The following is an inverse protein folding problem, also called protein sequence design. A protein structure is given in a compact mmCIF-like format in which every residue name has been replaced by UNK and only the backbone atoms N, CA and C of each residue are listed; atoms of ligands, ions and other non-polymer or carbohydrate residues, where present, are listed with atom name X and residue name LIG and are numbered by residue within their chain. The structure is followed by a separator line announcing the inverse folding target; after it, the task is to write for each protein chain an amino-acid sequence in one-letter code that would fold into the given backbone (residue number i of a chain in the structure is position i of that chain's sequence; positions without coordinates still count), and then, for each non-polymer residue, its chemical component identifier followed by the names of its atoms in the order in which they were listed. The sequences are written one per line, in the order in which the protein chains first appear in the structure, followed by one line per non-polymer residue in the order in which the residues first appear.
data_IF_997696852316
#
_entry.id   IF_997696852316
#
_cell.length_a   1.000
_cell.length_b   1.000
_cell.length_c   1.000
_cell.angle_alpha   90.00
_cell.angle_beta   90.00
_cell.angle_gamma   90.00
#
_symmetry.space_group_name_H-M   'P 1'
#
loop_
_entity.id
_entity.type
_entity.pdbx_description
1 polymer ?
#
# COMPACT_ATOMS: atom_id res chain seq x y z
N UNK A 1 11.29 0.75 -3.30
CA UNK A 1 10.77 2.04 -3.88
C UNK A 1 11.07 1.34 -5.16
N UNK A 2 11.59 0.02 -5.45
CA UNK A 2 11.53 -0.31 -6.67
C UNK A 2 10.40 -0.80 -7.58
N UNK A 3 9.31 -1.23 -7.33
CA UNK A 3 8.13 -1.72 -7.21
C UNK A 3 7.56 0.33 -7.46
N UNK A 4 7.31 1.02 -6.44
CA UNK A 4 6.73 2.43 -6.73
C UNK A 4 7.30 2.79 -7.97
N UNK A 5 8.84 2.95 -8.64
CA UNK A 5 9.31 3.65 -9.78
C UNK A 5 8.63 2.77 -10.55
N UNK A 6 8.76 1.52 -10.85
CA UNK A 6 7.51 0.67 -11.82
C UNK A 6 6.35 0.76 -12.18
N UNK A 7 5.57 1.36 -10.83
CA UNK A 7 4.73 1.75 -11.27
C UNK A 7 4.16 3.07 -11.32
N UNK A 8 4.90 3.84 -11.12
CA UNK A 8 5.22 5.30 -11.61
C UNK A 8 5.37 5.49 -13.44
N UNK A 9 6.37 4.43 -13.13
CA UNK A 9 6.36 4.46 -15.17
C UNK A 9 5.11 3.88 -15.60
N UNK A 10 4.71 2.48 -15.52
CA UNK A 10 3.87 2.11 -16.19
C UNK A 10 2.50 2.91 -15.93
N UNK A 11 2.32 3.46 -15.21
CA UNK A 11 0.84 4.22 -15.07
C UNK A 11 1.19 5.74 -15.99
N UNK A 12 2.56 5.99 -16.16
CA UNK A 12 2.93 7.37 -16.40
C UNK A 12 2.93 7.30 -18.49
N UNK A 13 3.59 6.25 -18.34
CA UNK A 13 3.43 5.84 -20.40
C UNK A 13 1.75 5.00 -20.57
N UNK A 14 1.22 4.92 -19.86
CA UNK A 14 -0.72 4.19 -20.02
C UNK A 14 -1.21 5.54 -19.86
N UNK A 15 -0.68 6.54 -19.14
CA UNK A 15 -1.90 7.88 -19.25
C UNK A 15 -1.18 8.92 -20.57
N UNK A 16 0.06 8.32 -20.91
CA UNK A 16 0.64 9.37 -22.29
C UNK A 16 1.94 10.48 -21.60
N UNK A 17 2.56 10.22 -20.60
CA UNK A 17 2.94 11.01 -20.26
C UNK A 17 4.24 11.36 -20.13
N UNK A 18 5.06 12.50 -20.98
CA UNK A 18 6.56 12.02 -21.26
C UNK A 18 7.30 12.09 -20.28
N UNK A 19 8.81 11.91 -20.94
CA UNK A 19 9.80 11.80 -19.85
C UNK A 19 9.85 12.32 -18.43
N UNK A 20 9.69 13.44 -18.64
CA UNK A 20 9.97 14.62 -17.61
C UNK A 20 9.15 14.32 -16.41
N UNK A 21 7.70 14.31 -17.44
CA UNK A 21 6.78 14.26 -16.48
C UNK A 21 6.76 13.08 -15.33
N UNK A 22 7.37 11.80 -15.83
CA UNK A 22 7.85 10.29 -15.41
C UNK A 22 8.49 10.87 -14.27
N UNK A 23 9.66 10.92 -14.71
CA UNK A 23 10.95 10.90 -13.90
C UNK A 23 11.11 12.47 -12.48
N UNK A 24 9.71 12.73 -13.07
CA UNK A 24 9.51 13.84 -11.33
C UNK A 24 8.62 13.35 -10.11
N UNK A 25 8.38 11.92 -10.58
CA UNK A 25 7.68 11.34 -9.78
C UNK A 25 8.67 9.96 -9.13
N UNK A 26 9.59 10.01 -9.67
CA UNK A 26 10.76 8.79 -9.46
C UNK A 26 11.42 9.17 -7.89
N UNK A 27 11.80 8.14 -7.70
CA UNK A 27 12.76 8.35 -6.03
C UNK A 27 13.76 6.65 -6.24
N UNK A 28 15.03 7.15 -6.90
CA UNK A 28 16.43 6.57 -7.29
C UNK A 28 16.69 5.91 -5.65
N UNK A 29 15.99 5.61 -4.44
CA UNK A 29 16.81 5.14 -3.08
C UNK A 29 16.31 3.36 -3.49
N UNK A 30 15.79 2.59 -4.18
CA UNK A 30 15.94 1.46 -4.61
C UNK A 30 17.20 0.96 -4.92
N UNK A 31 16.90 -0.71 -5.45
CA UNK A 31 18.29 -1.29 -5.98
C UNK A 31 18.19 -0.73 -7.45
N UNK A 32 17.96 -0.15 -7.92
CA UNK A 32 17.61 0.34 -9.38
C UNK A 32 17.84 1.87 -9.20
N UNK A 33 19.47 2.29 -9.14
CA UNK A 33 19.67 3.33 -9.45
C UNK A 33 18.93 4.08 -10.72
N UNK A 34 19.02 5.77 -10.84
CA UNK A 34 18.72 6.52 -11.82
C UNK A 34 19.32 6.10 -13.42
N UNK A 35 20.51 5.78 -13.67
CA UNK A 35 20.31 5.33 -15.12
C UNK A 35 19.75 3.92 -15.55
N UNK A 36 19.15 3.21 -14.21
CA UNK A 36 18.74 1.64 -14.36
C UNK A 36 17.21 2.35 -15.15
N UNK A 37 17.06 3.27 -13.91
CA UNK A 37 15.33 3.87 -14.01
C UNK A 37 15.33 4.56 -15.37
N UNK A 38 16.31 5.47 -16.21
CA UNK A 38 16.02 6.09 -17.34
C UNK A 38 16.08 4.93 -18.45
N UNK A 39 16.82 4.09 -18.20
CA UNK A 39 16.72 2.96 -19.58
C UNK A 39 14.94 2.22 -19.22
N UNK A 40 14.29 2.46 -18.03
CA UNK A 40 12.87 1.89 -18.29
C UNK A 40 11.92 2.88 -18.71
N UNK A 41 12.32 4.27 -18.40
CA UNK A 41 11.69 5.34 -18.87
C UNK A 41 11.62 5.19 -20.95
N UNK A 42 12.99 4.55 -20.90
CA UNK A 42 12.98 4.85 -22.51
C UNK A 42 12.30 3.65 -23.39
N UNK A 43 11.77 2.73 -22.43
CA UNK A 43 11.20 1.51 -23.40
C UNK A 43 9.80 1.84 -24.09
N UNK A 44 9.33 1.48 -24.77
CA UNK A 44 8.33 1.96 -25.58
C UNK A 44 6.70 1.12 -25.04
N UNK A 45 7.37 -0.25 -24.87
CA UNK A 45 5.83 -0.73 -24.11
C UNK A 45 6.19 -1.48 -22.85
N UNK A 46 4.72 -1.65 -22.35
CA UNK A 46 4.71 -1.93 -20.68
C UNK A 46 5.40 -3.31 -20.53
N UNK A 47 5.00 -4.01 -21.44
CA UNK A 47 5.91 -6.00 -21.71
C UNK A 47 7.26 -5.46 -21.85
N UNK A 48 7.61 -4.62 -22.40
CA UNK A 48 9.30 -4.40 -22.32
C UNK A 48 10.40 -3.92 -20.56
N UNK A 49 9.06 -2.51 -20.27
CA UNK A 49 9.36 -2.45 -19.19
C UNK A 49 9.39 -3.16 -17.44
N UNK A 50 8.29 -4.31 -18.01
CA UNK A 50 7.91 -5.32 -17.01
C UNK A 50 8.91 -6.37 -16.76
N UNK A 51 9.51 -7.05 -18.15
CA UNK A 51 10.38 -7.64 -18.72
C UNK A 51 12.04 -7.23 -18.30
N UNK A 52 12.36 -6.23 -18.50
CA UNK A 52 13.72 -5.68 -17.86
C UNK A 52 13.55 -5.28 -16.69
N UNK A 53 12.85 -4.32 -16.06
CA UNK A 53 12.34 -4.74 -14.68
C UNK A 53 13.08 -5.76 -13.70
N UNK A 54 12.35 -7.18 -14.58
CA UNK A 54 12.23 -8.18 -13.50
C UNK A 54 13.73 -8.72 -13.91
N UNK A 55 14.27 -8.68 -14.88
CA UNK A 55 15.60 -8.94 -15.11
C UNK A 55 16.90 -8.63 -14.22
N UNK A 56 16.72 -7.07 -14.45
CA UNK A 56 17.15 -6.30 -13.22
C UNK A 56 17.10 -6.82 -11.82
N UNK A 57 15.91 -6.97 -11.45
CA UNK A 57 15.66 -6.50 -9.77
C UNK A 57 15.65 -8.64 -9.70
N UNK A 58 15.45 -9.01 -10.37
CA UNK A 58 14.90 -10.76 -10.24
C UNK A 58 13.69 -11.13 -9.38
N UNK A 59 13.06 -9.81 -9.45
CA UNK A 59 11.38 -9.88 -9.57
C UNK A 59 10.67 -10.45 -10.64
N UNK A 60 10.38 -11.63 -10.57
CA UNK A 60 9.42 -12.39 -11.14
C UNK A 60 8.16 -11.66 -11.70
N UNK A 61 6.91 -11.32 -12.60
CA UNK A 61 5.67 -11.67 -12.75
C UNK A 61 5.60 -13.15 -13.25
N UNK A 62 4.23 -13.74 -13.06
CA UNK A 62 4.20 -15.42 -13.05
C UNK A 62 3.12 -15.25 -14.78
N UNK A 63 3.43 -16.08 -15.15
CA UNK A 63 2.93 -16.08 -16.31
C UNK A 63 1.19 -15.73 -16.78
N UNK A 64 0.58 -16.24 -15.85
CA UNK A 64 -0.95 -15.86 -15.35
C UNK A 64 -1.47 -14.85 -15.22
N UNK A 65 -0.71 -14.01 -14.17
CA UNK A 65 -0.80 -12.59 -13.96
C UNK A 65 -0.41 -11.67 -15.19
N UNK A 66 0.35 -12.08 -15.96
CA UNK A 66 1.22 -11.62 -17.29
C UNK A 66 -0.01 -11.75 -18.53
N UNK A 67 -0.42 -12.85 -18.43
CA UNK A 67 -1.90 -13.39 -19.65
C UNK A 67 -3.04 -12.66 -19.30
N UNK A 68 -3.66 -12.36 -17.62
CA UNK A 68 -4.25 -11.91 -16.81
C UNK A 68 -4.20 -10.59 -17.50
N UNK A 69 -3.38 -9.46 -17.71
CA UNK A 69 -2.94 -8.27 -17.83
C UNK A 69 -3.21 -7.94 -19.30
N UNK A 70 -2.81 -9.04 -20.18
CA UNK A 70 -2.73 -9.17 -21.60
C UNK A 70 -4.26 -8.72 -21.97
N UNK A 71 -4.91 -9.59 -21.56
CA UNK A 71 -6.55 -9.64 -21.88
C UNK A 71 -7.02 -9.03 -21.17
N UNK A 72 -6.78 -8.31 -19.86
CA UNK A 72 -7.79 -7.36 -19.44
C UNK A 72 -7.57 -5.83 -19.69
N UNK A 73 -6.04 -5.77 -19.95
CA UNK A 73 -4.78 -4.29 -20.18
C UNK A 73 -4.75 -3.45 -18.72
N UNK A 74 -5.62 -3.99 -17.88
CA UNK A 74 -5.95 -4.20 -16.08
C UNK A 74 -4.61 -3.83 -15.68
N UNK A 75 -3.60 -2.83 -15.66
CA UNK A 75 -2.57 -3.04 -14.83
C UNK A 75 -2.60 -3.34 -13.41
N UNK A 76 -3.82 -2.51 -12.93
CA UNK A 76 -3.91 -3.37 -11.45
C UNK A 76 -3.65 -4.65 -10.87
N UNK A 77 -3.61 -5.82 -11.98
CA UNK A 77 -3.30 -7.28 -11.86
C UNK A 77 -1.41 -7.27 -11.07
N UNK A 78 -1.20 -6.19 -12.05
CA UNK A 78 0.46 -6.37 -11.90
C UNK A 78 0.70 -5.50 -10.92
N UNK A 79 -0.09 -4.41 -10.35
CA UNK A 79 0.31 -3.62 -9.62
C UNK A 79 0.07 -4.66 -7.91
N UNK A 80 -1.24 -5.18 -7.83
CA UNK A 80 -1.69 -6.20 -6.85
C UNK A 80 -0.48 -6.98 -6.39
N UNK A 81 0.14 -8.17 -7.47
CA UNK A 81 0.93 -9.13 -7.54
C UNK A 81 2.47 -8.58 -6.64
N UNK A 82 2.43 -6.95 -7.51
CA UNK A 82 3.85 -6.62 -7.09
C UNK A 82 3.74 -6.09 -5.34
N UNK A 83 2.51 -5.81 -5.32
CA UNK A 83 2.46 -5.61 -3.61
C UNK A 83 2.58 -6.67 -2.55
N UNK A 84 2.03 -7.98 -2.95
CA UNK A 84 2.27 -9.52 -2.61
C UNK A 84 3.71 -9.42 -2.95
N UNK A 85 4.09 -9.38 -3.90
CA UNK A 85 5.18 -10.41 -3.09
C UNK A 85 6.37 -8.96 -2.28
N UNK A 86 6.16 -7.85 -2.45
CA UNK A 86 7.16 -7.26 -1.60
C UNK A 86 6.62 -7.44 0.13
N UNK A 87 5.70 -8.07 0.59
CA UNK A 87 5.17 -8.32 1.64
C UNK A 87 5.98 -9.42 1.66
N UNK A 88 5.78 -10.42 0.52
CA UNK A 88 6.10 -12.37 1.35
C UNK A 88 8.01 -11.67 1.24
N UNK A 89 8.33 -10.92 0.57
CA UNK A 89 9.96 -11.09 0.30
C UNK A 89 10.40 -10.02 1.83
N UNK A 90 9.82 -9.43 1.95
CA UNK A 90 10.34 -8.31 3.56
C UNK A 90 10.09 -9.75 4.81
N UNK A 91 8.83 -10.44 4.76
CA UNK A 91 8.59 -11.32 6.05
C UNK A 91 9.42 -12.50 6.22
N UNK A 92 9.96 -12.51 4.85
CA UNK A 92 11.19 -14.05 4.28
C UNK A 92 12.13 -13.51 4.91
N UNK A 93 12.51 -11.76 4.93
CA UNK A 93 13.78 -11.27 5.15
C UNK A 93 14.08 -11.27 6.61
N UNK A 94 12.94 -11.48 7.33
CA UNK A 94 13.12 -11.20 8.90
C UNK A 94 13.59 -12.30 9.71
N UNK A 95 14.38 -12.54 10.56
CA UNK A 95 14.63 -13.72 11.20
C UNK A 95 14.12 -12.85 12.58
N UNK A 96 13.29 -14.04 13.20
CA UNK A 96 12.29 -13.84 14.16
C UNK A 96 13.32 -14.52 15.48
N UNK A 97 14.37 -14.70 15.41
CA UNK A 97 14.76 -15.40 16.36
C UNK A 97 15.14 -14.64 17.53
N UNK A 98 14.98 -13.55 17.41
CA UNK A 98 15.10 -12.78 19.06
C UNK A 98 14.05 -11.99 19.19
N UNK A 99 13.77 -11.60 20.49
CA UNK A 99 12.97 -10.97 20.50
C UNK A 99 12.11 -9.75 20.19
N UNK A 100 13.50 -8.38 19.66
CA UNK A 100 13.39 -7.69 18.45
C UNK A 100 13.24 -7.74 17.44
N UNK A 101 13.74 -8.90 16.83
CA UNK A 101 13.46 -9.46 15.54
C UNK A 101 11.81 -9.88 15.55
N UNK A 102 11.25 -10.44 16.18
CA UNK A 102 10.09 -11.03 16.42
C UNK A 102 8.88 -9.92 16.12
N UNK A 103 9.03 -8.37 17.21
CA UNK A 103 8.41 -7.55 17.54
C UNK A 103 8.46 -6.92 16.50
N UNK A 104 9.31 -6.74 15.29
CA UNK A 104 9.54 -6.33 13.76
C UNK A 104 9.18 -6.85 13.18
N UNK A 105 8.40 -8.34 13.01
CA UNK A 105 7.81 -9.06 12.32
C UNK A 105 6.72 -8.97 12.26
N UNK A 106 6.04 -8.40 13.87
CA UNK A 106 4.86 -8.84 13.86
C UNK A 106 4.04 -7.56 13.33
N UNK A 107 5.12 -6.45 14.02
CA UNK A 107 4.69 -4.94 13.22
C UNK A 107 4.51 -4.87 11.81
N UNK A 108 5.12 -5.75 11.07
CA UNK A 108 4.68 -5.45 9.90
C UNK A 108 3.75 -6.59 8.90
N UNK A 109 3.68 -7.61 9.80
CA UNK A 109 2.57 -8.63 9.57
C UNK A 109 1.02 -7.67 10.02
N UNK A 110 1.28 -6.45 10.89
CA UNK A 110 0.00 -5.87 11.09
C UNK A 110 -0.27 -4.69 10.71
N UNK A 111 1.14 -4.08 9.54
CA UNK A 111 0.69 -3.41 8.40
C UNK A 111 -0.09 -3.63 7.80
N UNK A 112 0.65 -5.37 7.06
CA UNK A 112 -0.53 -6.25 6.43
C UNK A 112 -1.94 -6.01 6.83
N UNK A 113 -2.44 -6.92 8.17
CA UNK A 113 -3.59 -6.78 8.38
C UNK A 113 -4.45 -5.61 8.19
N UNK A 114 -3.60 -4.00 8.51
CA UNK A 114 -4.43 -2.93 8.51
C UNK A 114 -4.53 -2.52 6.76
N UNK A 115 -3.49 -3.15 5.93
CA UNK A 115 -3.89 -3.11 4.33
C UNK A 115 -4.45 -4.05 3.95
N UNK A 116 -4.96 -4.97 4.43
CA UNK A 116 -5.83 -5.91 3.68
C UNK A 116 -7.56 -5.31 4.28
N UNK A 117 -7.70 -4.81 5.64
CA UNK A 117 -8.74 -4.51 5.77
C UNK A 117 -9.28 -3.03 5.10
N UNK A 118 -8.45 -2.17 5.17
CA UNK A 118 -8.24 -1.38 3.90
C UNK A 118 -8.98 -1.89 2.93
N UNK A 119 -8.01 -2.58 2.45
CA UNK A 119 -8.64 -3.29 0.75
C UNK A 119 -10.22 -3.87 0.92
N UNK A 120 -10.53 -4.37 1.72
CA UNK A 120 -11.60 -5.07 2.05
C UNK A 120 -13.03 -3.80 2.13
N UNK A 121 -12.55 -3.05 3.16
CA UNK A 121 -13.68 -1.88 3.14
C UNK A 121 -13.88 -0.92 1.82
N UNK A 122 -12.98 -0.93 0.53
CA UNK A 122 -12.89 -0.30 -0.35
C UNK A 122 -13.64 -1.19 -0.78
N UNK A 123 -13.00 -2.59 -1.09
CA UNK A 123 -14.46 -3.38 -2.22
C UNK A 123 -15.79 -3.44 -1.52
N UNK A 124 -15.70 -3.36 -0.15
CA UNK A 124 -17.38 -3.39 0.34
C UNK A 124 -17.98 -2.28 0.11
N UNK A 125 -17.44 -1.15 -0.26
CA UNK A 125 -18.24 -0.18 -0.33
C UNK A 125 -18.31 0.22 -2.10
N UNK A 126 -17.79 -0.33 -3.21
CA UNK A 126 -17.64 -0.73 -4.72
C UNK A 126 -18.66 -1.90 -4.88
N UNK A 127 -19.43 -2.53 -3.81
CA UNK A 127 -20.37 -3.43 -4.01
C UNK A 127 -19.82 -4.58 -3.93
N UNK A 128 -18.48 -5.75 -3.76
CA UNK A 128 -17.46 -6.20 -4.18
C UNK A 128 -17.64 -7.04 -2.59
N UNK A 129 -17.69 -8.38 -2.62
CA UNK A 129 -18.04 -9.16 -1.53
C UNK A 129 -17.87 -10.55 -1.63
N UNK A 130 -17.39 -11.13 -0.56
CA UNK A 130 -16.86 -12.79 -0.83
C UNK A 130 -16.22 -13.21 -0.89
N UNK A 131 -15.56 -14.10 -1.58
CA UNK A 131 -14.47 -14.85 -2.72
C UNK A 131 -13.74 -14.02 -3.74
N UNK A 132 -14.12 -13.51 -3.97
CA UNK A 132 -13.95 -12.50 -4.75
C UNK A 132 -12.75 -11.23 -4.37
N UNK A 133 -12.81 -10.97 -3.16
CA UNK A 133 -12.13 -10.10 -2.05
C UNK A 133 -11.03 -10.90 -1.79
N UNK A 134 -10.59 -12.48 -2.03
CA UNK A 134 -9.53 -12.93 -1.48
C UNK A 134 -8.61 -12.62 -1.98
N UNK A 135 -9.18 -12.51 -4.00
CA UNK A 135 -8.22 -12.10 -4.42
C UNK A 135 -7.33 -11.09 -4.22
N UNK A 136 -7.36 -10.48 -3.30
CA UNK A 136 -6.57 -8.65 -3.58
C UNK A 136 -6.39 -8.77 -1.76
N UNK A 137 -6.35 -9.82 -0.89
CA UNK A 137 -5.75 -9.78 0.27
C UNK A 137 -4.35 -10.68 0.60
N UNK A 138 -3.65 -9.97 0.94
CA UNK A 138 -2.24 -9.73 1.20
C UNK A 138 -1.53 -10.58 2.22
N UNK A 139 -1.07 -12.27 1.89
CA UNK A 139 -0.96 -13.15 2.96
C UNK A 139 -0.22 -12.61 3.94
N UNK A 140 0.22 -13.21 5.31
CA UNK A 140 0.98 -13.02 6.14
C UNK A 140 0.42 -11.88 7.34
N UNK A 141 -1.07 -11.57 7.44
CA UNK A 141 -1.19 -10.75 8.61
C UNK A 141 -1.05 -11.66 9.80
N UNK A 142 -1.18 -10.70 10.57
CA UNK A 142 -1.08 -10.91 12.04
C UNK A 142 -2.59 -11.76 12.84
N UNK A 143 -3.78 -10.84 12.73
CA UNK A 143 -5.09 -11.30 13.17
C UNK A 143 -5.79 -11.37 12.10
N UNK A 144 -5.47 -11.01 10.85
CA UNK A 144 -6.38 -11.12 9.41
C UNK A 144 -5.75 -12.08 8.84
N UNK A 145 -6.13 -13.57 8.81
CA UNK A 145 -5.57 -14.42 7.89
C UNK A 145 -7.06 -14.87 6.71
N UNK A 146 -6.66 -15.68 5.78
CA UNK A 146 -7.50 -16.13 4.75
C UNK A 146 -8.77 -16.00 5.15
N UNK A 147 -8.98 -16.89 6.76
CA UNK A 147 -10.21 -17.10 7.11
C UNK A 147 -11.08 -16.07 7.26
N UNK A 148 -11.19 -15.51 8.07
CA UNK A 148 -11.06 -14.10 9.02
C UNK A 148 -10.63 -13.51 8.05
N UNK A 149 -10.29 -12.55 6.67
CA UNK A 149 -10.50 -11.87 5.78
C UNK A 149 -11.94 -12.08 5.15
N UNK A 150 -12.12 -13.77 4.80
CA UNK A 150 -13.68 -14.30 4.23
C UNK A 150 -14.54 -13.90 5.18
N UNK A 151 -14.61 -13.72 6.06
CA UNK A 151 -15.35 -13.43 7.28
C UNK A 151 -15.91 -12.25 7.02
N UNK A 152 -14.85 -11.32 7.24
CA UNK A 152 -14.87 -9.49 7.11
C UNK A 152 -15.48 -9.03 5.17
N UNK A 153 -15.08 -10.23 4.66
CA UNK A 153 -15.41 -9.74 3.13
C UNK A 153 -17.24 -10.15 2.74
N UNK A 154 -17.83 -11.26 3.79
CA UNK A 154 -19.31 -11.78 3.50
C UNK A 154 -19.75 -10.59 4.12
N UNK A 155 -19.46 -10.13 5.42
CA UNK A 155 -20.34 -9.03 5.84
C UNK A 155 -20.71 -7.56 4.56
N UNK A 156 -21.92 -7.77 4.24
CA UNK A 156 -22.52 -6.66 3.37
C UNK A 156 -21.93 -4.86 3.64
N UNK A 157 -22.22 -4.89 5.34
CA UNK A 157 -22.22 -3.15 5.33
C UNK A 157 -20.88 -3.57 6.56
N UNK A 158 -19.96 -2.48 6.84
CA UNK A 158 -19.05 -2.16 7.89
C UNK A 158 -20.20 -2.48 9.28
N UNK A 159 -21.39 -2.20 9.52
CA UNK A 159 -22.37 -2.12 10.86
C UNK A 159 -22.06 -3.97 10.60
N UNK A 160 -22.40 -4.56 9.18
CA UNK A 160 -22.42 -5.68 9.80
C UNK A 160 -21.28 -6.85 10.38
N UNK A 161 -20.32 -6.34 9.90
CA UNK A 161 -18.85 -6.62 10.04
C UNK A 161 -18.28 -6.06 11.28
N UNK A 162 -18.79 -5.59 12.45
CA UNK A 162 -18.58 -4.71 13.87
C UNK A 162 -18.39 -5.87 14.72
N UNK A 163 -18.87 -6.92 15.21
CA UNK A 163 -18.42 -8.44 15.58
C UNK A 163 -17.09 -8.53 15.36
N UNK A 164 -16.43 -8.58 14.18
CA UNK A 164 -15.52 -9.17 13.67
C UNK A 164 -14.01 -8.34 13.81
N UNK A 165 -14.53 -6.60 13.81
CA UNK A 165 -13.45 -5.51 13.69
C UNK A 165 -13.47 -5.07 15.12
N UNK A 166 -13.94 -5.78 16.19
CA UNK A 166 -13.83 -5.86 17.36
C UNK A 166 -12.64 -6.65 17.82
N UNK A 167 -12.48 -7.42 17.31
CA UNK A 167 -11.28 -8.37 17.36
C UNK A 167 -9.87 -8.08 16.80
N UNK A 168 -10.07 -6.75 15.99
CA UNK A 168 -8.69 -5.78 16.06
C UNK A 168 -8.00 -4.75 16.55
N UNK A 169 -7.44 -5.08 16.44
CA UNK A 169 -6.25 -3.92 17.68
C UNK A 169 -6.79 -2.10 17.31
N UNK A 170 -7.00 -1.92 15.97
CA UNK A 170 -7.38 -0.81 15.37
C UNK A 170 -9.14 -0.53 15.86
N UNK A 171 -9.85 -1.30 16.25
CA UNK A 171 -11.29 -1.39 16.62
C UNK A 171 -11.66 0.01 17.05
N UNK A 172 -10.86 0.37 17.69
CA UNK A 172 -11.09 1.76 18.20
C UNK A 172 -11.38 3.04 17.54
N UNK A 173 -11.23 3.06 16.27
CA UNK A 173 -10.50 3.88 15.26
C UNK A 173 -12.02 4.04 14.54
N UNK A 174 -12.49 2.19 13.93
CA UNK A 174 -13.47 2.02 13.34
C UNK A 174 -14.83 2.46 14.10
N UNK A 175 -14.64 2.27 15.24
CA UNK A 175 -15.86 2.09 16.26
C UNK A 175 -17.00 3.55 16.14
N UNK A 176 -16.34 4.34 15.86
CA UNK A 176 -17.08 5.67 15.02
C UNK A 176 -17.82 5.65 13.79
N UNK A 177 -17.29 4.70 13.21
CA UNK A 177 -17.56 4.40 11.43
C UNK A 177 -18.36 2.81 11.57
N UNK A 178 -18.35 2.73 12.32
CA UNK A 178 -19.28 0.96 12.60
C UNK A 178 -20.55 1.48 13.03
N UNK A 179 -20.15 2.60 14.08
CA UNK A 179 -22.09 3.40 14.54
C UNK A 179 -22.73 4.16 13.85
N UNK A 180 -22.75 4.55 12.29
CA UNK A 180 -22.64 5.48 11.57
C UNK A 180 -23.21 5.03 10.11
N UNK A 181 -24.36 4.60 9.49
CA UNK A 181 -24.98 4.81 8.42
C UNK A 181 -24.01 4.91 7.18
N UNK A 182 -23.99 6.19 7.40
CA UNK A 182 -23.66 6.94 6.21
C UNK A 182 -21.90 7.54 6.23
N UNK A 183 -20.77 6.86 6.49
CA UNK A 183 -19.75 7.04 6.85
C UNK A 183 -18.76 7.05 5.03
N UNK A 184 -18.26 8.16 4.61
CA UNK A 184 -17.80 7.97 3.38
C UNK A 184 -16.41 6.97 3.68
N UNK A 185 -16.20 5.73 2.95
CA UNK A 185 -15.14 5.22 2.95
C UNK A 185 -13.49 6.16 2.98
N UNK A 186 -13.65 7.22 2.46
CA UNK A 186 -12.39 7.95 1.43
C UNK A 186 -12.01 8.42 3.94
N UNK A 187 -12.95 8.52 4.70
CA UNK A 187 -13.10 8.85 5.81
C UNK A 187 -12.22 7.86 6.70
N UNK A 188 -12.98 6.56 6.45
CA UNK A 188 -12.37 5.85 7.11
C UNK A 188 -10.55 5.11 6.81
N UNK A 189 -10.36 5.40 5.40
CA UNK A 189 -8.88 5.09 5.08
C UNK A 189 -7.97 6.52 5.54
N UNK A 190 -8.35 7.59 5.64
CA UNK A 190 -7.82 8.49 5.99
C UNK A 190 -7.68 8.36 7.64
N UNK A 191 -8.24 7.94 8.61
CA UNK A 191 -7.94 7.65 9.90
C UNK A 191 -7.31 6.33 9.80
N UNK A 192 -7.21 5.22 9.51
CA UNK A 192 -6.64 3.99 9.16
C UNK A 192 -5.17 4.30 8.99
N UNK A 193 -5.21 5.69 8.12
CA UNK A 193 -3.83 5.77 7.67
C UNK A 193 -2.84 7.12 9.29
N UNK A 194 -3.75 7.56 9.67
CA UNK A 194 -3.34 7.70 10.84
C UNK A 194 -2.80 7.29 11.98
N UNK A 195 -4.04 5.82 12.30
CA UNK A 195 -3.23 4.86 12.97
C UNK A 195 -2.26 3.73 12.38
N UNK A 196 -1.80 3.98 11.76
CA UNK A 196 -0.77 2.81 10.30
C UNK A 196 0.78 4.08 11.21
N UNK A 197 0.47 5.60 11.17
CA UNK A 197 1.57 6.48 11.33
C UNK A 197 2.03 6.54 13.20
N UNK A 198 0.72 6.42 13.82
CA UNK A 198 1.00 6.27 15.50
C UNK A 198 1.76 5.01 16.09
N UNK A 199 0.82 3.62 14.65
CA UNK A 199 1.36 2.40 15.43
C UNK A 199 3.22 2.39 14.98
N UNK A 200 3.27 3.15 14.30
CA UNK A 200 5.11 3.40 13.70
C UNK A 200 5.69 3.81 15.03
N UNK A 201 5.23 5.24 15.01
CA UNK A 201 5.55 6.06 16.39
C UNK A 201 5.98 5.41 17.65
N UNK A 202 5.08 5.00 17.64
CA UNK A 202 4.78 4.00 19.08
C UNK A 202 6.03 2.47 19.48
N UNK A 203 5.89 1.80 17.91
CA UNK A 203 6.81 0.80 17.35
C UNK A 203 8.52 1.71 17.68
N UNK A 204 8.74 2.82 17.44
CA UNK A 204 9.62 3.35 17.46
C UNK A 204 10.79 3.72 18.71
N UNK A 205 9.39 4.38 19.09
CA UNK A 205 9.78 4.77 20.69
C UNK A 205 10.24 3.49 22.04
N UNK A 206 9.37 2.36 21.35
CA UNK A 206 9.45 1.04 21.92
C UNK A 206 10.72 0.72 21.84
N UNK A 207 11.77 0.73 21.25
CA UNK A 207 13.00 0.00 20.58
C UNK A 207 14.08 1.16 20.04
N UNK A 208 14.35 2.16 21.08
CA UNK A 208 15.49 3.08 20.83
C UNK A 208 16.80 2.44 20.40
N UNK A 209 17.25 1.36 20.89
CA UNK A 209 18.38 0.74 20.57
C UNK A 209 18.18 -0.37 19.20
N UNK A 210 17.81 0.32 18.53
CA UNK A 210 16.96 -0.75 17.29
C UNK A 210 17.38 -0.13 15.65
N UNK A 211 16.86 -0.69 14.17
CA UNK A 211 16.59 -0.06 13.22
C UNK A 211 15.28 0.41 13.25
N UNK A 212 14.62 0.51 14.17
CA UNK A 212 13.46 1.28 14.32
C UNK A 212 12.95 2.84 14.15
N UNK A 213 14.08 3.15 14.84
CA UNK A 213 14.13 4.76 14.92
C UNK A 213 14.60 5.53 13.56
N UNK A 214 15.16 4.60 13.00
CA UNK A 214 15.76 5.14 11.42
C UNK A 214 14.58 4.77 10.74
N UNK A 215 13.83 3.78 10.64
CA UNK A 215 12.55 3.70 9.80
C UNK A 215 11.51 4.44 10.09
N UNK A 216 11.30 4.86 11.35
CA UNK A 216 10.53 5.85 11.83
C UNK A 216 11.00 7.21 11.58
N UNK A 217 11.97 7.69 11.50
CA UNK A 217 12.63 9.12 10.60
C UNK A 217 12.03 8.94 9.21
N UNK A 218 12.55 7.72 8.69
CA UNK A 218 12.00 7.23 7.24
C UNK A 218 10.51 7.97 6.22
N UNK A 219 9.60 6.93 7.54
CA UNK A 219 8.02 7.14 7.33
C UNK A 219 7.46 8.82 7.86
N UNK A 220 8.06 9.40 8.44
CA UNK A 220 8.04 10.86 9.04
C UNK A 220 8.77 11.60 7.78
N UNK A 221 9.57 11.20 6.95
CA UNK A 221 10.65 12.33 6.38
C UNK A 221 9.52 11.79 4.47
N UNK A 222 8.87 10.70 4.22
CA UNK A 222 8.44 10.52 3.02
C UNK A 222 6.69 10.82 3.11
N UNK A 223 6.14 11.16 4.68
CA UNK A 223 5.09 11.89 5.11
C UNK A 223 5.15 13.39 4.35
N UNK A 224 6.29 13.87 4.69
CA UNK A 224 6.56 15.33 4.99
C UNK A 224 6.54 15.56 3.18
N UNK A 225 7.15 14.85 2.56
CA UNK A 225 7.19 14.94 0.84
C UNK A 225 6.18 14.83 0.46
N UNK A 226 5.57 14.14 0.73
CA UNK A 226 4.02 13.94 0.36
C UNK A 226 3.25 14.63 0.43
N UNK A 227 3.10 15.53 2.05
CA UNK A 227 2.14 16.60 2.27
C UNK A 227 2.91 18.07 1.54
N UNK A 228 4.03 18.14 1.23
CA UNK A 228 4.42 19.28 0.26
C UNK A 228 3.74 18.91 -1.02
N UNK A 229 4.19 17.78 -1.66
CA UNK A 229 3.49 17.25 -3.15
C UNK A 229 2.37 17.70 -2.91
N UNK A 230 1.58 17.24 -2.30
CA UNK A 230 0.11 17.23 -2.53
C UNK A 230 -0.38 18.80 -2.20
N UNK A 231 0.44 19.25 -1.31
CA UNK A 231 -0.10 20.58 -1.31
C UNK A 231 0.34 21.72 -2.64
N UNK A 232 1.14 21.65 -3.29
CA UNK A 232 2.22 22.15 -4.40
C UNK A 232 0.72 21.95 -5.69
N UNK A 233 0.80 20.32 -6.02
CA UNK A 233 -0.11 19.51 -6.88
C UNK A 233 -1.75 20.35 -6.86
N UNK A 234 -2.55 20.36 -5.23
CA UNK A 234 -3.52 21.30 -5.16
C UNK A 234 -3.58 22.29 -5.30
N UNK A 235 -2.39 23.49 -5.08
CA UNK A 235 -2.50 24.88 -5.31
C UNK A 235 -2.55 25.20 -7.28
N UNK A 236 -1.96 23.59 -7.92
CA UNK A 236 -1.44 24.18 -8.98
C UNK A 236 -2.87 23.52 -10.09
N UNK A 237 -3.70 22.70 -9.29
CA UNK A 237 -5.29 22.27 -9.69
C UNK A 237 -6.11 23.30 -9.36
N UNK A 238 -5.76 24.42 -8.49
CA UNK A 238 -6.82 25.07 -8.51
C UNK A 238 -7.87 24.40 -7.28
N UNK A 239 -7.53 23.78 -6.42
CA UNK A 239 -8.08 22.89 -5.14
C UNK A 239 -8.31 24.24 -4.21
N UNK A 240 -9.25 24.07 -3.28
CA UNK A 240 -9.53 24.54 -1.97
C UNK A 240 -9.15 23.74 -1.01
N UNK A 241 -8.57 25.31 0.00
CA UNK A 241 -7.45 24.98 0.53
C UNK A 241 -8.19 23.75 1.68
N UNK A 242 -9.36 24.01 2.16
CA UNK A 242 -10.17 22.52 3.09
C UNK A 242 -9.92 21.18 2.50
N UNK A 243 -9.95 21.31 1.20
CA UNK A 243 -10.21 20.20 0.36
C UNK A 243 -8.47 19.33 0.48
N UNK A 244 -6.98 20.61 0.38
CA UNK A 244 -6.07 20.65 0.44
C UNK A 244 -5.46 19.74 1.72
N UNK A 245 -5.87 20.60 2.51
CA UNK A 245 -5.48 20.01 4.35
C UNK A 245 -6.39 18.53 4.57
N UNK A 246 -7.18 18.62 4.33
CA UNK A 246 -8.30 16.74 3.98
C UNK A 246 -7.50 16.21 3.23
N UNK A 247 -6.51 16.09 2.73
CA UNK A 247 -5.23 15.57 2.30
C UNK A 247 -3.99 14.99 2.78
N UNK A 248 -3.52 16.19 3.91
CA UNK A 248 -2.56 16.03 4.45
C UNK A 248 -2.46 14.90 5.48
N UNK A 249 -1.30 14.06 5.64
CA UNK A 249 -1.77 13.48 6.90
C UNK A 249 -0.58 13.89 7.93
N UNK A 250 -0.60 14.22 9.09
CA UNK A 250 -0.20 15.53 10.05
C UNK A 250 -0.44 14.47 11.39
#
# INVERSE_FOLDING_TARGET
WDIWNLKVILRGKSYGLGADGIRADLVPAGSLGAESLEKLIALDTNDDIIANYSRMTGMTIPADVMSEYKETENLGVIEDHLEKSRYNILLSSIDPSSRPTKMFQDYVRSEIDIRNLKTILKLKAEGIYGESVLKYVIPGGRRIDKKFALQLANAETIANASSDLQQLDCYDILKEFVESENVPVRTVISEMKRYEIAMAKKFSHMYTLSVVPVLDYMIHKEIEGRNIRAITRGIESGLDKEIIRGLLVI
#
